data_IF_295370441175
#
_entry.id   IF_295370441175
#
_cell.length_a   1.000
_cell.length_b   1.000
_cell.length_c   1.000
_cell.angle_alpha   90.00
_cell.angle_beta   90.00
_cell.angle_gamma   90.00
#
_symmetry.space_group_name_H-M   'P 1'
#
loop_
_entity.id
_entity.type
_entity.pdbx_description
1 polymer ?
#
# COMPACT_ATOMS: atom_id res chain seq x y z
N UNK A 1 14.13 10.71 4.61
CA UNK A 1 14.59 11.22 3.39
C UNK A 1 15.34 9.92 2.40
N UNK A 2 16.47 9.56 3.59
CA UNK A 2 17.57 8.72 2.91
C UNK A 2 16.91 7.47 2.45
N UNK A 3 15.40 7.09 3.25
CA UNK A 3 15.68 5.31 3.18
C UNK A 3 14.86 5.44 1.36
N UNK A 4 14.39 6.04 0.60
CA UNK A 4 13.64 6.26 -0.62
C UNK A 4 14.99 6.01 -1.88
N UNK A 5 15.93 6.55 -1.57
CA UNK A 5 17.13 6.37 -2.87
C UNK A 5 17.93 4.90 -2.31
N UNK A 6 17.52 4.49 -1.81
CA UNK A 6 18.34 3.21 -1.23
C UNK A 6 17.20 1.97 -1.35
N UNK A 7 16.35 2.42 -1.98
CA UNK A 7 15.52 1.44 -2.41
C UNK A 7 15.46 1.71 -3.74
N UNK A 8 15.60 2.62 -4.07
CA UNK A 8 15.64 3.03 -5.96
C UNK A 8 17.11 2.13 -6.34
N UNK A 9 18.02 2.74 -6.03
CA UNK A 9 19.39 2.18 -5.85
C UNK A 9 19.95 0.61 -5.94
N UNK A 10 19.11 -0.42 -4.65
CA UNK A 10 19.94 -1.62 -4.43
C UNK A 10 18.31 -2.99 -4.51
N UNK A 11 17.12 -1.91 -4.67
CA UNK A 11 16.25 -3.17 -3.99
C UNK A 11 15.25 -2.74 -5.30
N UNK A 12 14.76 -2.07 -6.18
CA UNK A 12 13.68 -1.73 -7.34
C UNK A 12 13.94 -2.76 -8.20
N UNK A 13 14.98 -3.77 -8.29
CA UNK A 13 14.94 -4.46 -9.17
C UNK A 13 15.15 -6.02 -8.72
N UNK A 14 15.43 -5.85 -7.52
CA UNK A 14 15.48 -7.12 -6.68
C UNK A 14 13.88 -7.55 -6.34
N UNK A 15 13.81 -9.67 -6.49
CA UNK A 15 12.72 -9.92 -5.81
C UNK A 15 12.82 -10.25 -4.13
N UNK A 16 13.07 -8.68 -3.89
CA UNK A 16 13.34 -8.97 -2.30
C UNK A 16 11.84 -8.06 -2.16
N UNK A 17 10.67 -8.52 -1.14
CA UNK A 17 9.79 -7.79 -0.95
C UNK A 17 10.10 -6.61 0.08
N UNK A 18 9.65 -5.22 -0.31
CA UNK A 18 10.19 -4.13 0.72
C UNK A 18 8.83 -3.44 1.21
N UNK A 19 8.90 -2.82 2.21
CA UNK A 19 7.40 -2.22 2.79
C UNK A 19 8.13 -0.83 3.50
N UNK A 20 7.21 0.27 3.26
CA UNK A 20 8.07 1.21 3.52
C UNK A 20 6.95 2.05 4.47
N UNK A 21 7.74 2.26 5.96
CA UNK A 21 7.02 2.12 7.31
C UNK A 21 7.32 3.66 7.68
N UNK A 22 5.70 4.05 8.06
CA UNK A 22 5.92 5.81 8.56
C UNK A 22 6.45 5.68 10.17
N UNK A 23 7.13 5.43 10.51
CA UNK A 23 7.25 5.12 12.26
C UNK A 23 7.13 7.09 12.62
N UNK A 24 6.73 6.98 14.20
CA UNK A 24 6.39 8.19 14.82
C UNK A 24 5.07 8.51 14.49
N UNK A 25 4.01 8.06 14.38
CA UNK A 25 2.86 8.17 13.44
C UNK A 25 1.60 9.21 14.70
N UNK A 26 1.82 9.30 15.93
CA UNK A 26 1.73 9.78 17.20
C UNK A 26 2.43 11.68 17.23
N UNK A 27 3.33 11.31 16.27
CA UNK A 27 3.78 13.17 16.17
C UNK A 27 2.87 13.57 14.60
N UNK A 28 3.00 15.07 14.44
CA UNK A 28 2.71 15.63 13.66
C UNK A 28 3.03 15.18 11.99
N UNK A 29 2.09 14.97 11.53
CA UNK A 29 3.06 14.47 9.96
C UNK A 29 3.21 15.87 9.11
N UNK A 30 4.80 15.75 8.70
CA UNK A 30 5.14 16.49 7.73
C UNK A 30 5.24 16.49 6.36
N UNK A 31 5.18 16.90 5.67
CA UNK A 31 5.29 16.95 4.35
C UNK A 31 7.02 16.48 4.39
N UNK A 32 7.20 15.29 3.58
CA UNK A 32 8.68 14.92 3.16
C UNK A 32 9.14 15.67 1.85
N UNK A 33 10.05 16.32 2.18
CA UNK A 33 11.04 17.19 1.14
C UNK A 33 11.66 16.15 0.22
N UNK A 34 10.92 15.15 -0.31
CA UNK A 34 11.16 14.34 -1.16
C UNK A 34 10.63 14.83 -2.90
N UNK A 35 11.16 14.17 -3.95
CA UNK A 35 10.77 14.57 -5.10
C UNK A 35 9.34 13.74 -5.33
N UNK A 36 8.73 12.99 -4.37
CA UNK A 36 7.33 12.63 -4.26
C UNK A 36 7.04 12.11 -3.04
N UNK A 37 5.99 12.20 -2.01
CA UNK A 37 5.49 11.85 -1.37
C UNK A 37 5.33 10.61 -1.43
N UNK A 38 5.69 10.03 0.07
CA UNK A 38 5.93 8.38 0.47
C UNK A 38 4.36 7.51 -0.51
N UNK A 39 3.35 7.79 -0.40
CA UNK A 39 2.26 7.37 -0.78
C UNK A 39 2.12 6.75 -2.23
N UNK A 40 2.59 8.18 -2.54
CA UNK A 40 2.94 8.30 -4.56
C UNK A 40 4.19 7.35 -5.05
N UNK A 41 5.13 7.65 -4.53
CA UNK A 41 6.45 6.61 -4.37
C UNK A 41 5.66 5.21 -4.16
N UNK A 42 4.98 4.87 -3.27
CA UNK A 42 4.92 3.57 -3.18
C UNK A 42 4.04 2.98 -4.38
N UNK A 43 2.92 3.78 -5.05
CA UNK A 43 1.96 3.62 -5.88
C UNK A 43 2.90 3.73 -7.02
N UNK A 44 4.14 4.25 -7.47
CA UNK A 44 4.92 4.46 -8.45
C UNK A 44 5.76 3.05 -9.08
N UNK A 45 6.22 3.00 -7.53
CA UNK A 45 7.05 1.92 -7.44
C UNK A 45 6.40 0.02 -7.15
N UNK A 46 4.92 0.02 -7.13
CA UNK A 46 4.12 -1.16 -7.09
C UNK A 46 4.34 -1.83 -5.53
N UNK A 47 4.83 -0.67 -4.75
CA UNK A 47 4.53 -1.59 -3.30
C UNK A 47 3.11 -0.78 -2.51
N UNK A 48 3.77 -1.67 -1.56
CA UNK A 48 1.97 -1.58 -0.83
C UNK A 48 2.33 -0.18 0.17
N UNK A 49 0.82 0.57 0.10
CA UNK A 49 1.34 1.65 1.03
C UNK A 49 1.75 1.47 2.31
N UNK A 50 2.48 3.13 2.44
CA UNK A 50 3.06 3.23 4.00
C UNK A 50 2.27 3.04 4.92
N UNK A 51 2.67 2.07 5.92
CA UNK A 51 2.28 1.07 7.01
C UNK A 51 2.53 2.22 8.08
N UNK A 52 1.42 3.00 9.23
CA UNK A 52 1.98 3.93 10.40
C UNK A 52 2.50 2.54 11.27
N UNK A 53 3.52 3.15 12.25
CA UNK A 53 3.62 2.74 13.18
C UNK A 53 3.69 3.99 14.43
N UNK A 54 3.56 3.29 15.34
CA UNK A 54 3.99 4.13 16.57
C UNK A 54 4.55 3.52 17.54
N UNK A 55 5.18 4.53 18.71
CA UNK A 55 5.76 4.04 19.43
C UNK A 55 4.68 2.77 20.58
N UNK A 56 3.90 2.98 20.99
CA UNK A 56 2.69 2.30 21.56
C UNK A 56 2.64 1.15 20.96
N UNK A 57 3.21 0.91 19.45
CA UNK A 57 3.07 -0.58 19.24
C UNK A 57 4.46 -1.69 19.59
N UNK A 58 5.72 -0.99 19.67
CA UNK A 58 6.75 -1.53 20.00
C UNK A 58 6.88 -2.57 21.44
N UNK A 59 6.86 -3.66 20.76
CA UNK A 59 6.63 -4.93 21.85
C UNK A 59 5.10 -5.79 22.05
N UNK A 60 4.25 -5.10 20.85
CA UNK A 60 3.36 -5.76 20.40
C UNK A 60 3.02 -6.92 19.35
N UNK A 61 2.94 -7.97 19.61
CA UNK A 61 3.28 -9.06 18.42
C UNK A 61 1.78 -9.26 17.79
N UNK A 62 0.66 -8.39 18.05
CA UNK A 62 -0.47 -8.41 17.48
C UNK A 62 -0.47 -7.08 16.21
N UNK A 63 0.52 -6.37 16.14
CA UNK A 63 0.65 -5.34 15.41
C UNK A 63 0.82 -5.95 13.76
N UNK A 64 -0.29 -5.58 12.69
CA UNK A 64 -0.22 -5.91 11.28
C UNK A 64 0.91 -5.80 10.73
N UNK A 65 1.68 -4.71 10.79
CA UNK A 65 3.17 -4.50 10.78
C UNK A 65 3.63 -5.98 10.64
N UNK A 66 3.93 -6.63 11.40
CA UNK A 66 4.98 -7.84 11.55
C UNK A 66 4.40 -8.71 11.24
N UNK A 67 3.10 -9.10 11.04
CA UNK A 67 2.53 -10.22 10.37
C UNK A 67 2.52 -9.86 8.80
N UNK A 68 2.91 -8.78 8.65
CA UNK A 68 2.56 -8.23 7.09
C UNK A 68 3.99 -8.41 6.61
N UNK A 69 5.49 -8.06 7.38
CA UNK A 69 6.51 -8.36 7.27
C UNK A 69 6.97 -9.92 7.23
N UNK A 70 6.91 -10.61 8.09
CA UNK A 70 6.20 -12.03 8.08
C UNK A 70 6.36 -13.14 7.13
N UNK A 71 4.93 -12.33 6.55
CA UNK A 71 4.11 -12.89 5.47
C UNK A 71 4.89 -12.63 3.97
N UNK A 72 5.51 -11.21 3.74
CA UNK A 72 6.12 -11.02 2.90
C UNK A 72 7.76 -11.68 2.65
N UNK A 73 7.90 -12.24 3.86
CA UNK A 73 9.35 -13.14 3.74
C UNK A 73 9.09 -14.64 3.53
N UNK A 74 8.33 -15.22 3.69
CA UNK A 74 7.68 -16.35 3.79
C UNK A 74 6.81 -16.74 2.21
N UNK A 75 6.83 -15.61 1.53
CA UNK A 75 5.70 -15.63 0.54
C UNK A 75 5.96 -14.40 -0.26
N UNK A 76 7.28 -13.92 -0.70
CA UNK A 76 8.16 -13.57 -1.67
C UNK A 76 7.84 -12.71 -3.43
N UNK A 77 7.13 -14.43 -3.77
CA UNK A 77 6.57 -14.27 -5.26
C UNK A 77 4.67 -13.48 -4.99
N UNK A 78 4.32 -13.61 -3.68
CA UNK A 78 3.41 -12.78 -3.87
C UNK A 78 3.30 -11.17 -3.54
N UNK A 79 4.47 -10.51 -4.22
CA UNK A 79 4.71 -8.93 -4.40
C UNK A 79 3.71 -8.31 -4.76
N UNK A 80 3.03 -9.13 -5.93
CA UNK A 80 1.51 -8.94 -6.63
C UNK A 80 0.51 -8.12 -5.97
N UNK A 81 0.15 -9.31 -5.14
CA UNK A 81 -0.88 -9.22 -4.26
C UNK A 81 -0.70 -8.28 -3.04
N UNK A 82 0.33 -7.91 -2.49
CA UNK A 82 -0.02 -6.81 -1.82
C UNK A 82 0.10 -5.38 -2.05
N UNK A 83 0.24 -4.96 -3.56
CA UNK A 83 0.02 -3.30 -3.84
C UNK A 83 -1.37 -3.62 -4.16
N UNK A 84 -2.11 -4.45 -4.61
CA UNK A 84 -3.72 -4.63 -4.69
C UNK A 84 -4.11 -4.89 -3.40
N UNK A 85 -3.62 -4.77 -2.58
CA UNK A 85 -4.80 -4.16 -1.30
C UNK A 85 -4.83 -3.28 -0.56
N UNK A 86 -4.82 -2.60 -1.44
CA UNK A 86 -4.76 -0.77 -1.32
C UNK A 86 -6.45 -0.48 -1.08
N UNK A 87 -6.63 -0.28 -0.04
CA UNK A 87 -8.44 -0.60 0.29
C UNK A 87 -9.13 0.78 -0.46
N UNK A 88 -8.21 1.20 -0.76
CA UNK A 88 -8.87 2.94 -1.44
C UNK A 88 -9.10 2.67 -3.31
N UNK A 89 -8.40 1.29 -3.73
CA UNK A 89 -8.64 0.96 -5.04
C UNK A 89 -9.84 -0.26 -5.08
N UNK A 90 -10.09 -0.73 -4.17
CA UNK A 90 -11.19 -2.04 -4.15
C UNK A 90 -12.46 -1.24 -3.87
N UNK A 91 -12.37 0.07 -3.03
CA UNK A 91 -13.62 0.80 -2.78
C UNK A 91 -14.12 1.40 -4.49
N UNK A 92 -13.08 2.04 -4.84
CA UNK A 92 -13.65 2.46 -6.51
C UNK A 92 -14.47 1.56 -7.48
N UNK A 93 -13.45 0.69 -7.21
CA UNK A 93 -13.88 -0.62 -8.69
C UNK A 93 -15.39 -1.16 -8.25
N UNK A 94 -15.47 -1.54 -6.85
CA UNK A 94 -17.15 -1.62 -6.26
C UNK A 94 -17.69 -0.76 -7.19
N UNK A 95 -17.64 0.81 -6.71
CA UNK A 95 -18.60 1.67 -6.87
C UNK A 95 -18.48 2.01 -8.84
N UNK A 96 -17.30 1.41 -9.48
CA UNK A 96 -17.81 1.75 -10.76
C UNK A 96 -18.31 0.19 -11.35
N UNK A 97 -18.17 -1.08 -10.68
CA UNK A 97 -19.30 -2.28 -11.11
C UNK A 97 -20.89 -1.68 -10.64
N UNK A 98 -20.95 -1.44 -9.81
CA UNK A 98 -22.15 -1.34 -9.33
C UNK A 98 -23.00 -0.03 -10.36
N UNK A 99 -22.25 1.15 -10.66
CA UNK A 99 -23.03 2.22 -11.78
C UNK A 99 -23.27 1.34 -13.15
N UNK A 100 -21.99 0.47 -13.61
CA UNK A 100 -22.24 -0.14 -14.83
C UNK A 100 -23.26 -1.38 -14.77
N UNK A 101 -23.63 -2.13 -13.48
CA UNK A 101 -24.62 -3.42 -13.29
C UNK A 101 -25.88 -2.23 -13.39
N UNK A 102 -26.10 -1.44 -12.73
CA UNK A 102 -27.62 -0.31 -13.01
C UNK A 102 -27.71 0.48 -14.33
N UNK A 103 -26.81 1.07 -14.58
CA UNK A 103 -27.07 1.19 -16.26
C UNK A 103 -27.47 -0.04 -16.89
N UNK A 104 -26.80 -1.57 -17.00
CA UNK A 104 -27.11 -2.15 -17.77
C UNK A 104 -28.54 -2.90 -17.75
N UNK A 105 -29.03 -2.87 -16.30
CA UNK A 105 -30.28 -2.89 -16.02
C UNK A 105 -31.15 -2.18 -16.22
N UNK A 106 -31.14 -1.00 -16.80
CA UNK A 106 -31.81 0.51 -16.53
C UNK A 106 -32.10 -0.33 -18.51
N UNK A 107 -31.09 -0.22 -18.92
CA UNK A 107 -31.18 -0.48 -20.09
C UNK A 107 -31.48 -1.96 -21.12
N UNK A 108 -31.15 -3.06 -20.02
CA UNK A 108 -32.17 -4.30 -20.54
C UNK A 108 -33.84 -3.64 -20.50
N UNK A 109 -34.30 -3.19 -19.12
CA UNK A 109 -35.57 -2.60 -18.87
C UNK A 109 -36.53 -2.19 -19.80
N UNK A 110 -35.61 -1.33 -20.31
CA UNK A 110 -35.73 0.13 -21.15
C UNK A 110 -35.82 -0.82 -22.99
N UNK A 111 -35.68 -1.95 -23.39
CA UNK A 111 -35.48 -2.85 -24.27
C UNK A 111 -36.89 -3.59 -24.23
#
# INVERSE_FOLDING_TARGET
>A
MLHSLSFQKYFYRTKVPCVIVATKSESFEVEQKYEQQPSEFCRSHSLPQPVHFRLSDIGKADNPVFLQLATMAVYPHLKRVYYLQDSHFWSKVTVGAAVAALTGFLLYKRL
#
